data_IF_429181126750
#
_entry.id   IF_429181126750
#
_cell.length_a   1.000
_cell.length_b   1.000
_cell.length_c   1.000
_cell.angle_alpha   90.00
_cell.angle_beta   90.00
_cell.angle_gamma   90.00
#
_symmetry.space_group_name_H-M   'P 1'
#
loop_
_entity.id
_entity.type
_entity.pdbx_description
1 polymer ?
#
# COMPACT_ATOMS: atom_id res chain seq x y z
N UNK A 1 8.19 -21.00 -4.06
CA UNK A 1 9.14 -19.87 -4.64
C UNK A 1 10.59 -20.58 -4.64
N UNK A 2 11.48 -20.23 -5.46
CA UNK A 2 12.91 -20.55 -5.49
C UNK A 2 13.74 -19.82 -4.56
N UNK A 3 13.29 -18.73 -3.31
CA UNK A 3 13.49 -18.54 -2.10
C UNK A 3 14.57 -19.56 -1.36
N UNK A 4 15.76 -19.33 -0.78
CA UNK A 4 16.56 -20.09 -0.18
C UNK A 4 15.88 -20.25 1.18
N UNK A 5 15.76 -21.45 1.38
CA UNK A 5 15.00 -22.25 2.68
C UNK A 5 13.20 -21.47 2.71
N UNK A 6 12.55 -22.11 1.90
CA UNK A 6 10.98 -21.84 1.74
C UNK A 6 10.75 -22.25 3.20
N UNK A 7 11.14 -23.13 3.73
CA UNK A 7 9.70 -23.99 4.98
C UNK A 7 10.12 -23.08 6.23
N UNK A 8 11.07 -22.04 6.08
CA UNK A 8 11.68 -21.89 7.49
C UNK A 8 10.83 -19.85 7.56
N UNK A 9 10.15 -19.76 6.15
CA UNK A 9 9.86 -18.55 5.96
C UNK A 9 7.85 -18.81 6.44
N UNK A 10 7.39 -18.35 7.49
CA UNK A 10 5.79 -18.46 7.90
C UNK A 10 4.94 -17.23 6.64
N UNK A 11 3.66 -17.81 6.35
CA UNK A 11 2.72 -17.25 5.35
C UNK A 11 1.60 -16.80 6.10
N UNK A 12 1.46 -15.49 5.97
CA UNK A 12 -0.37 -15.12 6.56
C UNK A 12 -0.84 -14.76 5.27
N UNK A 13 -1.85 -15.22 4.94
CA UNK A 13 -2.82 -14.90 3.91
C UNK A 13 -3.83 -14.30 4.17
N UNK A 14 -4.28 -12.99 4.72
CA UNK A 14 -5.68 -12.45 4.29
C UNK A 14 -6.34 -12.07 3.45
N UNK A 15 -7.46 -13.21 3.92
CA UNK A 15 -8.71 -13.66 2.53
C UNK A 15 -9.85 -12.15 2.53
N UNK A 16 -10.23 -11.33 2.23
CA UNK A 16 -11.29 -9.90 2.41
C UNK A 16 -12.39 -10.58 1.72
N UNK A 17 -12.42 -11.73 0.90
CA UNK A 17 -13.52 -12.29 0.40
C UNK A 17 -14.64 -13.28 1.02
N UNK A 18 -14.09 -13.79 2.13
CA UNK A 18 -14.38 -14.69 3.42
C UNK A 18 -14.48 -16.85 2.73
N UNK A 19 -13.71 -16.47 2.08
CA UNK A 19 -14.07 -17.75 1.32
C UNK A 19 -13.35 -19.18 1.72
N UNK A 20 -14.08 -19.50 2.67
CA UNK A 20 -13.66 -20.71 3.21
C UNK A 20 -13.23 -22.41 2.93
N UNK A 21 -13.25 -22.09 0.96
CA UNK A 21 -13.09 -23.13 0.46
C UNK A 21 -11.61 -22.61 0.40
N UNK A 22 -11.44 -21.66 -0.22
CA UNK A 22 -10.08 -20.97 -0.19
C UNK A 22 -9.30 -21.90 1.03
N UNK A 23 -9.48 -21.04 2.17
CA UNK A 23 -8.74 -21.57 2.95
C UNK A 23 -8.70 -22.57 3.32
N UNK A 24 -9.09 -23.60 3.35
CA UNK A 24 -9.46 -25.14 3.72
C UNK A 24 -8.10 -25.51 2.11
N UNK A 25 -8.75 -25.07 1.02
CA UNK A 25 -7.54 -25.62 -0.13
C UNK A 25 -5.75 -25.06 0.33
N UNK A 26 -5.69 -23.74 0.75
CA UNK A 26 -4.48 -23.55 0.21
C UNK A 26 -3.41 -24.23 1.71
N UNK A 27 -4.26 -24.15 3.24
CA UNK A 27 -3.84 -24.86 4.11
C UNK A 27 -3.43 -26.19 3.88
N UNK A 28 -4.02 -26.88 3.49
CA UNK A 28 -4.00 -28.48 3.39
C UNK A 28 -2.78 -28.40 2.17
N UNK A 29 -2.78 -27.62 1.44
CA UNK A 29 -1.21 -27.83 0.06
C UNK A 29 -0.31 -27.22 1.11
N UNK A 30 0.02 -26.03 1.74
CA UNK A 30 1.45 -25.81 1.89
C UNK A 30 1.06 -25.48 3.78
N UNK A 31 2.19 -26.57 4.63
CA UNK A 31 2.12 -26.67 6.03
C UNK A 31 2.46 -24.84 6.77
N UNK A 32 3.48 -24.32 5.74
CA UNK A 32 3.99 -22.84 6.35
C UNK A 32 2.70 -21.84 6.10
N UNK A 33 1.45 -21.96 5.60
CA UNK A 33 0.50 -21.28 5.48
C UNK A 33 -0.50 -21.06 6.27
N UNK A 34 -0.72 -19.87 7.22
CA UNK A 34 -1.85 -19.92 8.02
C UNK A 34 -2.63 -18.51 7.04
N UNK A 35 -4.00 -18.85 6.71
CA UNK A 35 -5.45 -18.07 6.18
C UNK A 35 -5.71 -17.39 7.32
N UNK A 36 -6.05 -16.23 7.31
CA UNK A 36 -6.96 -15.52 7.86
C UNK A 36 -8.56 -14.82 7.26
N UNK A 37 -9.55 -15.02 7.09
CA UNK A 37 -10.92 -14.63 6.83
C UNK A 37 -11.06 -13.56 7.33
N UNK A 38 -11.37 -12.38 6.83
CA UNK A 38 -12.10 -11.25 7.17
C UNK A 38 -13.64 -11.43 6.73
N UNK A 39 -14.79 -10.99 7.84
CA UNK A 39 -15.96 -10.98 7.74
C UNK A 39 -16.16 -10.18 6.80
N UNK A 40 -15.71 -8.91 6.38
CA UNK A 40 -15.92 -8.12 5.14
C UNK A 40 -14.64 -7.48 4.61
N UNK A 41 -14.68 -6.99 3.51
CA UNK A 41 -13.76 -6.26 2.69
C UNK A 41 -13.51 -5.45 3.34
N UNK A 42 -11.75 -5.24 4.17
CA UNK A 42 -11.06 -4.48 4.89
C UNK A 42 -10.65 -3.05 4.20
N UNK A 43 -10.50 -3.49 2.81
CA UNK A 43 -8.98 -2.46 2.09
C UNK A 43 -8.01 -3.14 2.72
N UNK A 44 -6.88 -2.37 2.11
CA UNK A 44 -5.61 -2.70 2.00
C UNK A 44 -4.98 -2.35 3.86
N UNK A 45 -5.43 -1.46 3.87
CA UNK A 45 -4.49 -1.41 5.59
C UNK A 45 -4.83 -2.02 6.60
N UNK A 46 -6.48 -2.25 7.08
CA UNK A 46 -6.84 -3.20 7.87
C UNK A 46 -6.50 -4.43 7.68
N UNK A 47 -6.77 -4.90 6.42
CA UNK A 47 -6.53 -6.12 5.98
C UNK A 47 -4.69 -6.40 6.21
N UNK A 48 -3.58 -5.91 5.89
CA UNK A 48 -2.86 -5.72 6.32
C UNK A 48 -2.33 -5.73 8.27
N UNK A 49 -3.00 -4.93 8.93
CA UNK A 49 -2.90 -4.92 10.31
C UNK A 49 -3.27 -6.42 10.65
N UNK A 50 -4.34 -6.84 10.02
CA UNK A 50 -5.24 -7.80 10.68
C UNK A 50 -4.21 -9.35 10.54
N UNK A 51 -3.66 -9.10 9.32
CA UNK A 51 -2.09 -10.10 8.60
C UNK A 51 -1.15 -9.76 9.83
N UNK A 52 -0.60 -8.90 10.28
CA UNK A 52 0.31 -8.59 11.40
C UNK A 52 -0.05 -8.92 12.44
N UNK A 53 -1.29 -9.28 12.76
CA UNK A 53 -1.15 -9.42 14.50
C UNK A 53 -1.40 -11.20 14.42
N UNK A 54 -1.25 -12.03 13.21
CA UNK A 54 -0.56 -13.27 13.56
C UNK A 54 0.99 -13.33 13.25
N UNK A 55 1.76 -11.97 13.61
CA UNK A 55 3.25 -12.12 12.70
C UNK A 55 3.89 -12.23 14.55
N UNK A 56 4.49 -13.07 14.64
CA UNK A 56 5.66 -13.36 16.06
C UNK A 56 7.02 -12.96 15.96
N UNK A 57 7.53 -12.84 14.71
CA UNK A 57 8.56 -12.65 14.59
C UNK A 57 9.32 -10.92 14.20
N UNK A 58 10.41 -10.54 14.64
CA UNK A 58 10.83 -9.17 14.39
C UNK A 58 10.75 -8.59 13.18
N UNK A 59 10.99 -9.50 12.23
CA UNK A 59 10.38 -8.63 10.39
C UNK A 59 9.48 -8.83 10.16
N UNK A 60 8.78 -8.56 9.48
CA UNK A 60 7.58 -8.93 8.60
C UNK A 60 7.42 -8.35 7.27
N UNK A 61 7.26 -9.13 6.01
CA UNK A 61 6.87 -8.89 4.78
C UNK A 61 5.77 -9.05 4.58
N UNK A 62 5.36 -7.55 4.20
CA UNK A 62 3.95 -7.28 3.10
C UNK A 62 4.35 -7.12 1.70
N UNK A 63 3.51 -8.14 1.12
CA UNK A 63 3.48 -8.40 -0.23
C UNK A 63 2.08 -8.79 -0.71
N UNK A 64 1.57 -7.96 -2.24
CA UNK A 64 0.70 -8.27 -2.48
C UNK A 64 0.64 -9.50 -3.48
N UNK A 65 -0.85 -10.33 -3.80
CA UNK A 65 -0.66 -11.44 -4.51
C UNK A 65 -0.44 -10.94 -6.51
N UNK A 66 0.18 -10.29 -6.69
CA UNK A 66 0.83 -9.63 -7.67
C UNK A 66 2.15 -9.19 -7.90
N UNK A 67 2.17 -9.25 -7.04
CA UNK A 67 4.30 -9.34 -7.14
C UNK A 67 4.84 -10.33 -7.04
N UNK A 68 5.96 -10.70 -7.98
CA UNK A 68 6.88 -11.65 -7.89
C UNK A 68 8.02 -11.12 -7.63
N UNK A 69 9.05 -12.09 -6.94
CA UNK A 69 10.32 -11.64 -5.95
C UNK A 69 11.06 -12.63 -6.75
N UNK A 70 12.02 -11.90 -7.47
CA UNK A 70 13.34 -12.64 -8.11
C UNK A 70 13.91 -13.53 -7.41
N UNK A 71 14.99 -14.39 -7.65
CA UNK A 71 15.34 -15.59 -6.87
C UNK A 71 16.16 -15.02 -5.83
N UNK A 72 16.65 -14.17 -5.65
CA UNK A 72 17.34 -13.56 -4.44
C UNK A 72 16.49 -12.70 -3.70
N UNK A 73 15.79 -12.16 -3.66
CA UNK A 73 14.72 -10.87 -3.39
C UNK A 73 14.82 -10.91 -1.52
N UNK A 74 14.50 -12.10 -1.19
CA UNK A 74 14.48 -12.36 0.47
C UNK A 74 16.02 -12.24 0.79
N UNK A 75 16.88 -12.61 0.42
CA UNK A 75 18.17 -12.80 0.36
C UNK A 75 18.99 -11.93 0.75
N UNK A 76 18.86 -10.77 -0.25
CA UNK A 76 19.47 -9.89 -0.38
C UNK A 76 18.60 -8.29 0.70
N UNK A 77 17.70 -8.76 0.97
CA UNK A 77 17.17 -8.10 1.96
C UNK A 77 17.75 -8.43 3.20
N UNK A 78 17.74 -9.54 3.27
CA UNK A 78 18.96 -10.04 4.91
C UNK A 78 19.93 -9.73 4.62
N UNK A 79 20.60 -9.82 4.12
CA UNK A 79 22.05 -9.45 3.99
C UNK A 79 22.01 -7.90 4.34
N UNK A 80 21.37 -6.87 3.86
CA UNK A 80 21.36 -5.77 3.55
C UNK A 80 20.97 -5.23 5.11
N UNK A 81 20.01 -5.86 5.92
CA UNK A 81 19.28 -5.60 7.13
C UNK A 81 20.26 -5.59 8.26
N UNK A 82 21.65 -6.34 7.85
CA UNK A 82 22.75 -6.57 9.15
C UNK A 82 23.34 -5.47 8.91
N UNK A 83 23.34 -5.05 7.66
CA UNK A 83 24.67 -3.51 7.80
C UNK A 83 23.60 -2.27 7.75
N UNK A 84 22.23 -2.50 8.17
CA UNK A 84 21.53 -0.72 7.51
C UNK A 84 21.65 -0.99 9.22
N UNK A 85 22.21 0.02 10.29
CA UNK A 85 21.65 -0.05 11.67
C UNK A 85 20.85 1.06 12.29
N UNK A 86 19.73 1.62 11.32
CA UNK A 86 18.71 2.15 11.38
C UNK A 86 17.84 2.45 10.57
N UNK A 87 16.89 1.71 10.61
CA UNK A 87 15.77 1.26 9.99
C UNK A 87 14.26 0.70 10.76
N UNK A 88 13.22 1.31 10.09
CA UNK A 88 11.85 0.62 9.85
C UNK A 88 11.35 0.09 8.83
N UNK A 89 11.68 0.36 7.94
CA UNK A 89 11.30 0.03 6.35
C UNK A 89 12.43 -0.13 5.58
N UNK A 90 12.12 -1.85 4.90
CA UNK A 90 13.35 -1.75 4.09
C UNK A 90 12.29 -2.16 2.78
N UNK A 91 12.49 -2.11 1.46
CA UNK A 91 11.39 -2.24 0.21
C UNK A 91 12.87 -2.45 -1.05
N UNK A 92 12.05 -3.88 -1.70
CA UNK A 92 13.09 -4.73 -2.81
C UNK A 92 12.69 -3.27 -4.14
N UNK A 93 13.46 -3.44 -5.03
CA UNK A 93 13.62 -2.46 -5.94
C UNK A 93 12.60 -2.84 -6.79
N UNK A 94 11.95 -2.38 -7.09
CA UNK A 94 11.23 -2.30 -8.91
C UNK A 94 11.77 -2.43 -10.10
N UNK A 95 11.42 -3.83 -10.50
CA UNK A 95 12.33 -3.55 -12.20
C UNK A 95 11.46 -2.87 -12.91
N UNK A 96 10.33 -2.48 -12.89
CA UNK A 96 9.68 -1.68 -13.94
C UNK A 96 10.40 0.02 -14.03
N UNK A 97 11.11 -0.14 -14.53
CA UNK A 97 11.67 1.65 -14.45
C UNK A 97 10.57 3.03 -14.67
N UNK A 98 9.60 2.12 -15.22
CA UNK A 98 7.95 3.27 -15.07
C UNK A 98 6.91 3.32 -14.09
N UNK A 99 7.50 2.65 -13.22
CA UNK A 99 6.50 2.43 -12.09
C UNK A 99 7.57 2.53 -10.64
N UNK A 100 8.18 2.99 -10.64
CA UNK A 100 9.27 2.93 -9.64
C UNK A 100 8.47 3.03 -8.26
N UNK A 101 8.58 1.90 -7.44
CA UNK A 101 7.77 1.60 -6.21
C UNK A 101 8.55 2.46 -4.96
N UNK A 102 8.85 3.97 -5.15
CA UNK A 102 9.21 4.80 -4.26
C UNK A 102 8.78 6.48 -4.56
N UNK A 103 9.40 7.15 -3.35
CA UNK A 103 9.26 8.70 -3.83
C UNK A 103 10.44 8.96 -2.86
N UNK A 104 11.15 9.79 -3.58
CA UNK A 104 12.65 10.53 -3.45
C UNK A 104 12.06 11.51 -2.12
N UNK A 105 12.75 12.25 -0.71
CA UNK A 105 12.69 13.06 -0.48
C UNK A 105 12.68 14.52 -0.72
N UNK A 106 14.27 14.35 -1.91
CA UNK A 106 14.30 15.39 -2.53
C UNK A 106 14.50 15.23 -3.91
N UNK A 107 14.90 16.09 -5.20
CA UNK A 107 15.10 15.92 -6.15
C UNK A 107 16.81 16.06 -6.17
N UNK A 108 16.63 15.43 -5.50
CA UNK A 108 18.75 15.52 -5.16
C UNK A 108 19.22 14.60 -6.87
N UNK A 109 19.72 15.06 -7.46
CA UNK A 109 20.79 14.51 -8.77
C UNK A 109 22.02 13.77 -8.14
N UNK A 110 21.54 13.14 -7.28
CA UNK A 110 22.69 12.21 -6.73
C UNK A 110 22.36 10.86 -7.54
N UNK A 111 23.79 10.85 -8.72
CA UNK A 111 23.74 9.23 -8.73
C UNK A 111 23.45 8.34 -8.42
N UNK A 112 22.16 7.33 -8.25
CA UNK A 112 21.98 6.59 -7.72
C UNK A 112 23.25 5.36 -8.16
N UNK A 113 23.96 5.19 -6.84
CA UNK A 113 24.82 4.07 -7.38
C UNK A 113 23.48 2.78 -6.78
N UNK A 114 23.34 2.60 -8.59
CA UNK A 114 22.25 1.37 -8.12
C UNK A 114 22.69 0.03 -7.66
N UNK A 115 23.68 0.05 -6.50
CA UNK A 115 24.27 -1.17 -5.76
C UNK A 115 23.82 -1.13 -4.27
N UNK A 116 23.59 0.54 -3.99
CA UNK A 116 23.77 0.48 -2.64
C UNK A 116 22.87 1.14 -1.94
N UNK A 117 22.18 0.62 -0.62
CA UNK A 117 20.76 0.91 0.16
C UNK A 117 20.64 2.40 0.04
N UNK A 118 19.33 2.92 -0.15
CA UNK A 118 19.24 4.20 -0.21
C UNK A 118 18.02 5.05 -0.13
N UNK A 119 18.13 6.25 0.95
CA UNK A 119 16.82 6.34 2.00
C UNK A 119 16.21 7.12 0.98
N UNK A 120 14.42 6.91 1.30
CA UNK A 120 13.12 7.18 0.70
C UNK A 120 12.59 8.17 1.65
N UNK A 121 11.72 9.05 0.72
CA UNK A 121 10.44 9.22 1.72
C UNK A 121 8.70 8.73 2.11
N UNK A 122 8.98 7.63 0.95
CA UNK A 122 7.97 6.51 1.25
C UNK A 122 7.94 5.45 0.15
N UNK A 123 7.50 4.32 0.31
CA UNK A 123 7.66 3.05 -0.85
C UNK A 123 5.99 2.62 -0.95
N UNK A 124 5.75 2.07 -1.67
CA UNK A 124 4.20 1.63 -2.17
C UNK A 124 3.93 0.25 -1.27
N UNK A 125 3.13 0.14 -1.12
CA UNK A 125 2.48 -1.11 -0.02
C UNK A 125 2.22 -2.36 -0.48
N UNK A 126 2.66 -2.55 -2.02
CA UNK A 126 2.50 -3.65 -2.38
C UNK A 126 3.61 -4.71 -2.34
N UNK A 127 5.12 -4.31 -1.92
CA UNK A 127 6.41 -4.79 -1.29
C UNK A 127 6.95 -3.90 -0.34
N UNK A 128 6.96 -4.24 1.08
CA UNK A 128 7.88 -3.74 2.03
C UNK A 128 7.94 -4.44 3.03
N UNK A 129 9.00 -4.34 3.63
CA UNK A 129 9.51 -5.23 5.21
C UNK A 129 9.78 -4.43 5.76
N UNK A 130 8.83 -4.87 6.95
CA UNK A 130 8.81 -3.67 8.54
C UNK A 130 9.47 -4.37 9.34
N UNK A 131 10.24 -3.70 10.05
CA UNK A 131 11.13 -4.07 11.15
C UNK A 131 9.76 -3.71 12.73
N UNK A 132 8.97 -4.66 12.65
CA UNK A 132 8.39 -4.77 14.06
C UNK A 132 9.09 -4.68 15.33
N UNK A 133 9.82 -5.56 15.34
CA UNK A 133 10.86 -5.03 16.71
C UNK A 133 11.27 -3.86 16.74
N UNK A 134 11.50 -2.56 16.11
CA UNK A 134 11.84 -1.26 16.00
C UNK A 134 10.22 -0.47 16.20
N UNK A 135 9.61 -1.02 15.20
CA UNK A 135 8.19 0.25 15.12
C UNK A 135 7.38 -0.17 16.67
N UNK A 136 7.23 -1.32 16.86
CA UNK A 136 6.88 -1.50 18.10
C UNK A 136 7.47 -0.74 19.67
N UNK A 137 8.34 -0.41 19.61
CA UNK A 137 8.70 1.00 20.84
C UNK A 137 8.27 2.20 20.45
N UNK A 138 8.30 2.74 19.46
CA UNK A 138 7.07 3.71 18.88
C UNK A 138 5.66 3.46 19.81
N UNK A 139 5.45 4.51 20.49
CA UNK A 139 4.08 4.79 21.05
C UNK A 139 3.00 4.44 20.30
N UNK A 140 2.90 5.63 18.72
CA UNK A 140 1.73 5.87 18.19
C UNK A 140 1.64 4.69 17.57
N UNK A 141 2.55 3.50 17.84
CA UNK A 141 2.28 1.75 16.44
C UNK A 141 1.87 0.82 17.71
N UNK A 142 1.63 1.42 18.92
CA UNK A 142 1.51 0.00 19.85
C UNK A 142 0.04 -0.47 19.50
N UNK A 143 -0.12 -1.62 20.13
CA UNK A 143 -1.20 -2.42 19.70
C UNK A 143 -1.77 -2.85 18.33
N UNK A 144 -0.78 -3.07 17.46
CA UNK A 144 -0.44 -3.63 16.17
C UNK A 144 -1.08 -2.56 14.91
N UNK A 145 -1.27 -1.02 15.27
CA UNK A 145 -2.01 0.16 14.73
C UNK A 145 -0.80 0.43 14.00
N UNK A 146 -0.11 -0.52 12.98
CA UNK A 146 0.80 0.07 11.71
C UNK A 146 0.12 0.94 10.68
N UNK A 147 -0.63 0.35 9.75
CA UNK A 147 -1.73 1.25 9.29
C UNK A 147 -2.66 1.68 9.59
N UNK A 148 -2.97 3.19 9.22
CA UNK A 148 -4.49 3.55 9.58
C UNK A 148 -5.75 3.27 8.61
N UNK A 149 -6.66 2.64 9.63
CA UNK A 149 -7.85 2.08 9.24
C UNK A 149 -9.00 2.66 8.94
N UNK A 150 -8.80 4.13 8.62
CA UNK A 150 -9.66 4.72 7.86
C UNK A 150 -9.20 4.80 6.44
N UNK A 151 -7.96 4.35 6.19
CA UNK A 151 -8.03 4.40 4.33
C UNK A 151 -8.19 2.69 3.85
N UNK A 152 -9.37 3.07 3.39
CA UNK A 152 -9.47 1.73 2.40
C UNK A 152 -8.71 1.19 1.96
N UNK A 153 -8.42 2.05 0.48
CA UNK A 153 -7.06 2.45 -0.02
C UNK A 153 -6.51 3.69 -0.50
N UNK A 154 -5.53 3.30 -1.24
CA UNK A 154 -4.25 4.51 -1.29
C UNK A 154 -4.26 5.42 -0.12
N UNK A 155 -2.17 5.87 -0.06
CA UNK A 155 -1.85 6.31 1.06
C UNK A 155 -2.08 5.83 2.12
N UNK A 156 -2.45 4.39 2.35
CA UNK A 156 -1.63 4.26 3.79
C UNK A 156 -0.81 3.92 4.09
N UNK A 157 0.11 3.68 3.16
CA UNK A 157 1.67 3.22 3.28
C UNK A 157 2.02 4.39 3.20
N UNK A 158 1.81 5.44 2.38
CA UNK A 158 2.69 6.96 2.32
C UNK A 158 1.91 7.83 3.87
N UNK A 159 1.09 7.05 4.72
CA UNK A 159 0.86 7.90 6.00
C UNK A 159 1.71 6.97 6.88
N UNK A 160 2.19 5.75 6.52
CA UNK A 160 3.13 4.57 7.91
C UNK A 160 4.06 5.40 7.21
N UNK A 161 4.74 5.50 6.24
CA UNK A 161 6.26 6.14 6.21
C UNK A 161 6.14 7.50 6.91
N UNK A 162 4.98 8.44 6.54
CA UNK A 162 5.73 9.66 6.81
C UNK A 162 5.45 9.38 8.33
N UNK A 163 4.60 8.45 9.35
CA UNK A 163 4.51 9.15 10.89
C UNK A 163 5.96 8.44 11.30
N UNK A 164 6.20 7.39 10.50
CA UNK A 164 7.73 6.81 11.13
C UNK A 164 9.11 8.00 10.38
N UNK A 165 9.05 8.52 10.25
CA UNK A 165 9.98 9.64 9.58
C UNK A 165 9.84 10.59 10.70
N UNK A 166 8.72 11.26 10.86
CA UNK A 166 8.00 12.19 12.13
C UNK A 166 8.95 11.63 13.35
N UNK A 167 8.85 9.94 13.74
CA UNK A 167 9.80 9.70 14.79
C UNK A 167 10.94 8.97 14.54
N UNK A 168 11.87 10.24 13.59
CA UNK A 168 12.55 9.61 13.47
C UNK A 168 13.47 8.34 12.91
N UNK A 169 12.64 7.99 11.90
CA UNK A 169 12.63 6.47 11.98
C UNK A 169 13.33 6.86 9.95
N UNK A 170 14.30 5.35 9.64
CA UNK A 170 14.65 5.61 8.33
C UNK A 170 13.79 4.52 7.45
N UNK A 171 13.59 4.78 6.28
CA UNK A 171 13.41 3.94 4.89
C UNK A 171 14.13 3.66 3.77
N UNK A 172 14.64 2.78 3.64
CA UNK A 172 15.34 2.77 2.44
C UNK A 172 14.65 1.54 1.33
N UNK A 173 15.31 1.73 0.17
CA UNK A 173 14.95 0.81 -1.16
C UNK A 173 16.52 0.27 -0.94
N UNK A 174 16.47 -1.41 -1.53
CA UNK A 174 17.50 -2.00 -1.59
C UNK A 174 17.39 -1.82 -2.86
N UNK A 175 18.54 -1.79 -3.76
CA UNK A 175 18.45 -1.97 -5.40
C UNK A 175 19.07 -3.73 -5.80
N UNK A 176 19.89 -4.24 -4.76
CA UNK A 176 19.75 -5.84 -5.23
C UNK A 176 18.95 -6.95 -4.58
N UNK A 177 18.07 -6.77 -4.02
CA UNK A 177 16.57 -7.15 -4.19
C UNK A 177 15.81 -6.65 -4.90
N UNK A 178 15.33 -7.39 -5.82
CA UNK A 178 14.87 -7.33 -6.84
C UNK A 178 13.04 -7.49 -7.02
N UNK A 179 12.18 -6.99 -7.67
CA UNK A 179 10.87 -7.63 -7.50
C UNK A 179 10.32 -7.04 -9.05
N UNK A 180 9.05 -8.09 -9.66
CA UNK A 180 8.27 -7.21 -10.61
C UNK A 180 6.99 -7.61 -9.88
N UNK A 181 5.88 -6.12 -10.22
CA UNK A 181 5.01 -5.95 -10.07
C UNK A 181 3.96 -5.98 -11.43
N UNK A 182 2.65 -7.01 -11.39
CA UNK A 182 2.48 -7.18 -12.49
C UNK A 182 1.26 -6.38 -12.94
N UNK A 183 0.40 -5.57 -12.12
CA UNK A 183 -0.46 -4.60 -12.02
C UNK A 183 -1.49 -5.37 -12.48
N UNK A 184 -2.21 -5.01 -11.65
CA UNK A 184 -3.97 -4.95 -11.78
C UNK A 184 -4.95 -6.48 -12.25
N UNK A 185 -4.01 -7.32 -12.42
CA UNK A 185 -3.91 -9.02 -12.80
C UNK A 185 -4.88 -9.69 -11.99
N UNK A 186 -4.95 -9.13 -10.61
CA UNK A 186 -5.48 -9.29 -9.36
C UNK A 186 -7.15 -9.40 -9.84
N UNK A 187 -7.77 -8.68 -10.49
CA UNK A 187 -9.00 -8.19 -10.80
C UNK A 187 -9.83 -9.00 -12.25
N UNK A 188 -10.44 -9.85 -11.43
CA UNK A 188 -11.73 -10.10 -12.90
C UNK A 188 -12.19 -9.49 -14.06
N UNK A 189 -11.65 -9.65 -14.88
CA UNK A 189 -12.08 -8.65 -16.11
C UNK A 189 -13.69 -7.99 -16.20
N UNK A 190 -14.24 -9.15 -15.79
CA UNK A 190 -15.81 -8.70 -15.56
C UNK A 190 -16.00 -7.75 -14.81
N UNK A 191 -15.77 -7.82 -13.55
CA UNK A 191 -15.79 -6.44 -12.56
C UNK A 191 -14.74 -5.76 -12.56
N UNK A 192 -13.78 -5.36 -13.35
CA UNK A 192 -12.79 -4.38 -13.74
C UNK A 192 -13.24 -2.62 -13.69
N UNK A 193 -14.55 -2.81 -14.60
CA UNK A 193 -15.00 -1.23 -14.37
C UNK A 193 -15.44 -0.64 -13.08
N UNK A 194 -16.44 -1.73 -12.29
CA UNK A 194 -16.43 -1.55 -10.97
C UNK A 194 -15.60 -1.14 -9.61
N UNK A 195 -14.15 -1.60 -10.18
CA UNK A 195 -13.08 -1.66 -9.53
C UNK A 195 -12.55 -0.61 -10.32
N UNK A 196 -12.45 0.21 -11.32
CA UNK A 196 -11.96 1.45 -11.62
C UNK A 196 -13.12 2.65 -10.96
N UNK A 197 -14.13 2.52 -10.81
CA UNK A 197 -15.21 3.08 -9.89
C UNK A 197 -15.02 3.39 -8.66
N UNK A 198 -14.66 2.44 -8.13
CA UNK A 198 -14.10 2.62 -6.61
C UNK A 198 -12.99 3.17 -6.26
N UNK A 199 -11.91 2.58 -7.56
CA UNK A 199 -10.44 3.20 -7.20
C UNK A 199 -10.37 4.61 -7.54
N UNK A 200 -11.43 5.55 -8.00
CA UNK A 200 -11.47 6.67 -8.57
C UNK A 200 -12.09 7.43 -6.99
N UNK A 201 -13.17 6.79 -6.56
CA UNK A 201 -13.86 7.63 -5.29
C UNK A 201 -12.65 7.51 -4.30
N UNK A 202 -11.80 5.98 -3.94
CA UNK A 202 -11.09 5.86 -2.34
C UNK A 202 -9.71 6.92 -3.05
N UNK A 203 -9.28 7.25 -4.30
CA UNK A 203 -8.08 8.23 -4.75
C UNK A 203 -8.62 9.47 -3.87
N UNK A 204 -9.53 10.21 -4.32
CA UNK A 204 -9.90 11.37 -4.28
C UNK A 204 -10.25 11.34 -2.40
N UNK A 205 -10.75 10.98 -2.01
CA UNK A 205 -10.73 10.86 -0.36
C UNK A 205 -9.45 10.45 0.61
N UNK A 206 -9.16 9.36 -0.06
CA UNK A 206 -8.11 9.14 1.00
C UNK A 206 -6.44 10.71 0.55
N UNK A 207 -6.48 11.05 -0.56
CA UNK A 207 -5.92 12.00 -0.46
C UNK A 207 -6.66 12.99 0.18
N UNK A 208 -7.59 13.55 0.41
CA UNK A 208 -8.29 14.62 1.32
C UNK A 208 -7.70 14.07 2.18
N UNK A 209 -8.29 13.15 2.90
CA UNK A 209 -7.75 12.53 4.49
C UNK A 209 -6.33 12.67 5.07
N UNK A 210 -5.25 12.27 3.68
CA UNK A 210 -3.73 12.21 4.18
C UNK A 210 -3.82 13.87 4.47
N UNK A 211 -3.92 14.79 3.33
CA UNK A 211 -3.58 16.16 3.46
C UNK A 211 -4.60 16.81 4.69
N UNK A 212 -5.53 16.21 5.29
CA UNK A 212 -6.30 16.54 6.37
C UNK A 212 -5.81 16.10 7.86
N UNK A 213 -5.23 15.12 7.72
CA UNK A 213 -4.48 14.82 8.62
C UNK A 213 -2.78 15.36 9.17
N UNK A 214 -2.45 15.77 7.86
CA UNK A 214 -1.20 15.42 8.03
C UNK A 214 -0.73 17.26 8.52
N UNK A 215 -1.90 17.91 7.49
CA UNK A 215 -1.36 19.56 7.48
C UNK A 215 -2.68 20.34 7.49
N UNK A 216 -3.77 19.65 8.21
CA UNK A 216 -4.83 20.16 8.41
C UNK A 216 -6.30 20.48 7.50
N UNK A 217 -7.13 20.64 8.02
CA UNK A 217 -8.67 20.71 6.66
C UNK A 217 -8.34 21.34 6.10
N UNK A 218 -8.20 23.03 6.21
CA UNK A 218 -7.91 24.12 5.36
C UNK A 218 -6.92 23.72 3.96
N UNK A 219 -6.02 23.18 4.62
CA UNK A 219 -5.00 22.71 3.42
C UNK A 219 -5.84 21.58 2.60
N UNK A 220 -6.17 20.33 3.30
CA UNK A 220 -6.64 19.51 2.37
C UNK A 220 -7.78 19.82 1.33
N UNK A 221 -8.84 21.32 2.30
CA UNK A 221 -9.78 21.86 1.74
C UNK A 221 -9.63 21.90 -0.06
N UNK A 222 -8.34 23.33 0.00
CA UNK A 222 -7.81 24.13 -0.95
C UNK A 222 -7.11 23.23 -1.84
N UNK A 223 -6.11 22.37 -1.60
CA UNK A 223 -5.57 21.23 -2.39
C UNK A 223 -6.31 20.50 -3.10
N UNK A 224 -7.45 20.15 -2.82
CA UNK A 224 -8.65 19.38 -3.27
C UNK A 224 -9.52 19.89 -4.16
N UNK A 225 -9.77 21.19 -4.48
CA UNK A 225 -10.55 22.30 -5.08
C UNK A 225 -10.23 22.30 -6.43
N UNK A 226 -8.70 21.96 -7.14
CA UNK A 226 -8.57 21.63 -8.21
C UNK A 226 -9.12 20.30 -9.53
N UNK A 227 -8.65 19.24 -8.32
CA UNK A 227 -8.57 18.08 -8.70
C UNK A 227 -10.95 18.31 -8.76
N UNK A 228 -11.79 18.59 -7.62
CA UNK A 228 -12.80 18.93 -7.89
C UNK A 228 -13.33 19.32 -8.77
N UNK A 229 -13.20 20.95 -9.11
CA UNK A 229 -13.20 21.40 -10.71
C UNK A 229 -12.93 20.86 -11.84
N UNK A 230 -11.63 19.81 -12.15
CA UNK A 230 -11.48 19.18 -12.92
C UNK A 230 -12.28 17.87 -13.08
N UNK A 231 -12.82 17.57 -12.16
CA UNK A 231 -13.45 16.20 -12.19
C UNK A 231 -15.27 17.13 -12.72
N UNK A 232 -15.78 18.19 -12.14
CA UNK A 232 -17.00 18.84 -12.71
C UNK A 232 -16.78 19.11 -14.23
N UNK A 233 -15.94 19.94 -14.54
CA UNK A 233 -15.20 19.90 -16.07
C UNK A 233 -15.50 18.84 -17.01
N UNK A 234 -14.55 17.84 -16.62
CA UNK A 234 -15.07 16.44 -17.44
C UNK A 234 -16.44 15.80 -17.11
N UNK A 235 -16.56 15.75 -16.07
CA UNK A 235 -18.03 15.03 -16.23
C UNK A 235 -18.97 15.73 -17.34
N UNK A 236 -19.00 17.18 -17.16
CA UNK A 236 -20.08 18.17 -18.12
C UNK A 236 -19.71 17.91 -19.41
N UNK A 237 -17.89 17.41 -19.83
CA UNK A 237 -17.69 17.35 -21.42
C UNK A 237 -18.12 15.97 -21.72
N UNK A 238 -17.73 14.98 -20.76
CA UNK A 238 -17.98 13.26 -20.96
C UNK A 238 -19.92 13.56 -21.06
N UNK A 239 -20.59 14.13 -20.57
CA UNK A 239 -22.11 14.45 -20.59
C UNK A 239 -22.50 14.81 -22.23
N UNK A 240 -22.03 15.85 -22.51
CA UNK A 240 -21.89 16.59 -23.50
C UNK A 240 -21.46 14.93 -25.09
N UNK A 241 -20.57 14.80 -24.78
CA UNK A 241 -20.02 13.68 -25.69
C UNK A 241 -20.56 12.54 -25.38
N UNK A 242 -21.63 12.51 -24.98
CA UNK A 242 -22.85 10.95 -24.62
C UNK A 242 -21.68 9.48 -23.90
N UNK A 243 -20.29 9.77 -23.35
CA UNK A 243 -19.93 9.20 -22.79
C UNK A 243 -20.08 8.34 -21.79
N UNK A 244 -20.92 7.65 -21.14
CA UNK A 244 -21.58 6.91 -20.33
C UNK A 244 -20.26 6.62 -19.06
N UNK A 245 -19.76 5.77 -19.69
CA UNK A 245 -18.37 5.07 -18.57
C UNK A 245 -17.76 6.59 -17.69
N UNK A 246 -17.21 7.11 -18.94
CA UNK A 246 -16.12 8.46 -18.44
C UNK A 246 -17.14 9.17 -17.74
N UNK A 247 -18.31 9.76 -17.64
CA UNK A 247 -19.18 10.28 -16.48
C UNK A 247 -19.31 10.17 -15.73
N UNK A 248 -19.61 8.79 -15.56
CA UNK A 248 -20.10 7.87 -13.87
C UNK A 248 -18.16 7.95 -13.24
N UNK A 249 -17.26 7.93 -13.83
CA UNK A 249 -15.63 8.40 -13.40
C UNK A 249 -16.06 9.56 -12.76
N UNK A 250 -15.67 10.35 -13.37
CA UNK A 250 -15.67 11.60 -12.76
C UNK A 250 -16.82 11.85 -11.45
N UNK A 251 -17.81 11.43 -11.80
CA UNK A 251 -19.41 11.45 -10.68
C UNK A 251 -18.22 10.76 -9.72
N UNK A 252 -18.03 9.50 -9.31
CA UNK A 252 -17.48 9.06 -8.63
C UNK A 252 -16.19 10.36 -7.82
N UNK A 253 -15.55 11.26 -8.66
CA UNK A 253 -14.53 11.74 -8.05
C UNK A 253 -14.47 13.07 -7.14
N UNK A 254 -16.53 13.29 -7.83
CA UNK A 254 -17.17 14.55 -6.94
C UNK A 254 -17.69 14.21 -5.76
N UNK A 255 -18.03 13.18 -6.14
CA UNK A 255 -19.18 12.30 -4.96
C UNK A 255 -18.22 12.02 -3.88
N UNK A 256 -16.95 12.09 -4.01
CA UNK A 256 -16.07 11.33 -2.83
C UNK A 256 -15.45 12.78 -2.23
N UNK A 257 -15.15 13.95 -3.13
CA UNK A 257 -14.90 14.95 -2.61
C UNK A 257 -15.72 15.37 -1.53
N UNK A 258 -17.05 15.63 -1.52
CA UNK A 258 -17.76 15.80 -0.96
C UNK A 258 -18.34 15.16 0.52
N UNK A 259 -18.35 13.76 -0.63
CA UNK A 259 -17.78 12.82 1.65
C UNK A 259 -16.89 13.29 2.30
N UNK A 260 -15.70 13.79 1.38
CA UNK A 260 -14.51 13.97 2.58
C UNK A 260 -14.98 15.18 3.60
N UNK A 261 -15.05 16.60 2.29
CA UNK A 261 -15.14 17.34 3.13
C UNK A 261 -16.42 17.45 4.00
N UNK A 262 -17.34 16.45 4.41
CA UNK A 262 -18.25 16.59 5.12
C UNK A 262 -18.01 15.00 6.09
N UNK A 263 -16.73 14.93 6.20
CA UNK A 263 -16.34 13.67 7.52
C UNK A 263 -16.78 12.59 7.43
N UNK A 264 -17.66 12.44 6.04
CA UNK A 264 -18.49 10.55 5.73
C UNK A 264 -17.28 9.82 6.24
N UNK A 265 -17.20 8.73 7.14
CA UNK A 265 -16.49 7.76 6.59
C UNK A 265 -16.39 7.17 5.15
N UNK A 266 -14.55 6.47 5.04
CA UNK A 266 -14.54 6.12 3.55
C UNK A 266 -15.64 4.61 3.55
N UNK A 267 -17.02 4.86 3.29
CA UNK A 267 -17.79 2.95 3.09
C UNK A 267 -18.37 3.94 1.86
N UNK A 268 -17.63 2.83 0.75
CA UNK A 268 -18.54 3.41 -0.65
C UNK A 268 -19.23 1.83 -0.87
#
# INVERSE_FOLDING_TARGET
>A
SKQSKPDDIKIVIVDNSNDKKFKENIEKKYNNIECVLSSENLGMGSGNNLGLRHIKTDYAIILNPDVVLEKDTIQEIINESKHISKFAILAPLSIDPKYPNYKLSNKSNNEFNNHLPFKVKSVDGFAMVLNLKKINLIENFKNFNYFDENFFMYLENDDLCKRLIENNENIFVIPKSKIKHLGAKGVNPEHAYEVELSRNWHWIWSKFYFNKKHYGYLFAFLTGIPYFLSAIFKFILFLFLNKSKKKQIYFQRISSFFSSVLFKNCSY
#
